data_IF_903312182308
#
_entry.id   IF_903312182308
#
_cell.length_a   1.000
_cell.length_b   1.000
_cell.length_c   1.000
_cell.angle_alpha   90.00
_cell.angle_beta   90.00
_cell.angle_gamma   90.00
#
_symmetry.space_group_name_H-M   'P 1'
#
loop_
_entity.id
_entity.type
_entity.pdbx_description
1 polymer ?
#
# COMPACT_ATOMS: atom_id res chain seq x y z
N UNK A 1 -9.54 2.83 -11.11
CA UNK A 1 -10.87 2.53 -10.87
C UNK A 1 -11.06 3.56 -10.37
N UNK A 2 -10.84 3.62 -9.00
CA UNK A 2 -11.16 4.51 -7.70
C UNK A 2 -10.85 5.84 -8.23
N UNK A 3 -9.55 6.49 -8.45
CA UNK A 3 -9.65 8.06 -9.45
C UNK A 3 -10.87 8.28 -10.25
N UNK A 4 -10.99 7.35 -11.08
CA UNK A 4 -11.97 7.74 -12.34
C UNK A 4 -13.84 7.72 -11.55
N UNK A 5 -13.54 6.86 -10.41
CA UNK A 5 -14.80 6.89 -10.02
C UNK A 5 -15.19 7.77 -9.05
N UNK A 6 -13.92 8.59 -8.33
CA UNK A 6 -13.96 9.71 -7.48
C UNK A 6 -14.68 11.12 -8.58
N UNK A 7 -13.52 11.09 -9.17
CA UNK A 7 -14.02 12.23 -10.11
C UNK A 7 -14.99 11.72 -10.72
N UNK A 8 -16.04 11.41 -11.36
CA UNK A 8 -17.08 10.88 -11.72
C UNK A 8 -18.01 11.64 -10.48
N UNK A 9 -18.17 11.01 -8.90
CA UNK A 9 -19.27 11.17 -7.93
C UNK A 9 -18.62 13.05 -7.52
N UNK A 10 -17.80 13.42 -7.77
CA UNK A 10 -17.33 14.69 -7.82
C UNK A 10 -18.01 15.57 -9.30
N UNK A 11 -18.37 14.74 -10.05
CA UNK A 11 -18.54 15.50 -11.42
C UNK A 11 -17.65 16.27 -11.85
N UNK A 12 -16.53 15.89 -12.04
CA UNK A 12 -15.35 16.19 -12.67
C UNK A 12 -14.97 15.45 -13.57
N UNK A 13 -15.24 13.98 -14.01
CA UNK A 13 -14.80 12.86 -14.87
C UNK A 13 -14.23 13.59 -16.18
N UNK A 14 -14.99 14.38 -16.69
CA UNK A 14 -14.27 14.64 -18.28
C UNK A 14 -12.94 16.02 -17.90
N UNK A 15 -13.34 17.10 -17.08
CA UNK A 15 -11.93 17.56 -16.62
C UNK A 15 -10.80 16.70 -16.25
N UNK A 16 -10.86 15.64 -15.80
CA UNK A 16 -10.06 14.88 -14.94
C UNK A 16 -9.46 13.53 -16.47
N UNK A 17 -10.01 13.31 -17.26
CA UNK A 17 -9.58 12.51 -18.12
C UNK A 17 -9.22 13.58 -19.29
N UNK A 18 -9.11 14.68 -19.09
CA UNK A 18 -8.89 15.99 -20.29
C UNK A 18 -7.59 16.23 -19.56
N UNK A 19 -7.53 16.43 -18.55
CA UNK A 19 -6.17 16.44 -17.79
C UNK A 19 -5.01 15.32 -17.82
N UNK A 20 -5.69 14.05 -17.96
CA UNK A 20 -4.68 12.98 -18.09
C UNK A 20 -4.55 13.03 -19.34
N UNK A 21 -4.68 13.03 -20.49
CA UNK A 21 -4.64 13.23 -22.36
C UNK A 21 -3.29 13.96 -21.80
N UNK A 22 -2.98 14.84 -21.49
CA UNK A 22 -1.88 16.03 -21.27
C UNK A 22 -0.73 15.58 -20.23
N UNK A 23 -0.71 14.66 -20.01
CA UNK A 23 0.19 14.03 -18.40
C UNK A 23 0.76 12.78 -18.73
N UNK A 24 1.88 13.13 -18.74
CA UNK A 24 2.47 11.40 -18.61
C UNK A 24 1.86 10.21 -17.66
N UNK A 25 1.64 9.15 -18.52
CA UNK A 25 0.73 7.99 -17.70
C UNK A 25 1.76 6.94 -17.69
N UNK A 26 1.69 6.67 -16.51
CA UNK A 26 2.60 5.30 -15.99
C UNK A 26 1.64 4.20 -15.52
N UNK A 27 2.23 3.23 -16.07
CA UNK A 27 1.52 1.78 -15.47
C UNK A 27 2.23 0.69 -14.58
N UNK A 28 2.47 0.75 -13.50
CA UNK A 28 3.18 -0.49 -12.74
C UNK A 28 2.89 -2.05 -13.72
N UNK A 29 1.47 -2.00 -13.30
CA UNK A 29 1.77 -3.60 -14.03
C UNK A 29 0.22 -3.58 -15.02
N UNK A 30 0.30 -4.84 -15.63
CA UNK A 30 -0.68 -5.15 -16.44
C UNK A 30 -2.69 -5.26 -15.86
N UNK A 31 -2.50 -5.12 -14.29
CA UNK A 31 -3.82 -5.04 -13.61
C UNK A 31 -3.96 -3.28 -14.03
N UNK A 32 -3.41 -2.44 -13.36
CA UNK A 32 -4.03 -1.06 -13.46
C UNK A 32 -4.41 -0.41 -14.90
N UNK A 33 -3.00 -1.31 -15.72
CA UNK A 33 -3.26 -0.98 -17.13
C UNK A 33 -4.16 -1.51 -17.89
N UNK A 34 -4.79 -2.77 -17.56
CA UNK A 34 -6.13 -3.17 -18.00
C UNK A 34 -7.21 -1.95 -17.56
N UNK A 35 -7.30 -1.50 -16.90
CA UNK A 35 -8.30 -0.15 -16.34
C UNK A 35 -7.74 0.87 -16.97
N UNK A 36 -6.56 1.61 -17.24
CA UNK A 36 -6.47 2.27 -17.80
C UNK A 36 -6.96 2.79 -19.49
N UNK A 37 -6.71 0.99 -20.31
CA UNK A 37 -7.19 0.86 -21.81
C UNK A 37 -8.95 0.93 -21.39
N UNK A 38 -9.57 0.53 -20.56
CA UNK A 38 -10.99 0.28 -20.39
C UNK A 38 -11.46 2.07 -20.71
N UNK A 39 -10.77 2.00 -20.16
CA UNK A 39 -10.98 4.09 -19.66
C UNK A 39 -10.42 5.08 -20.89
N UNK A 40 -9.97 4.49 -21.91
CA UNK A 40 -9.26 4.94 -23.28
C UNK A 40 -8.22 6.10 -22.81
N UNK A 41 -7.91 5.82 -21.33
CA UNK A 41 -6.33 6.42 -21.19
C UNK A 41 -5.32 5.67 -21.65
N UNK A 42 -4.30 6.67 -22.34
CA UNK A 42 -2.94 6.11 -22.83
C UNK A 42 -1.81 5.48 -21.56
N UNK A 43 -0.85 5.11 -21.81
CA UNK A 43 -0.32 4.68 -21.62
C UNK A 43 1.27 4.98 -21.88
N UNK A 44 2.28 5.67 -20.99
CA UNK A 44 3.30 5.85 -22.02
C UNK A 44 4.62 5.11 -21.65
N UNK A 45 4.39 4.54 -19.62
CA UNK A 45 5.48 3.50 -19.50
C UNK A 45 4.96 2.50 -19.04
N UNK A 46 5.14 1.61 -19.20
CA UNK A 46 4.92 0.50 -18.37
C UNK A 46 6.25 -0.73 -18.45
N UNK A 47 7.05 -1.17 -17.12
CA UNK A 47 7.92 -1.77 -17.18
C UNK A 47 7.89 -3.19 -17.66
N UNK A 48 8.91 -3.92 -17.97
CA UNK A 48 8.35 -5.64 -17.66
C UNK A 48 7.86 -6.22 -16.90
N UNK A 49 7.91 -7.53 -17.16
CA UNK A 49 7.87 -8.91 -15.81
C UNK A 49 9.04 -8.84 -15.20
N UNK A 50 9.35 -8.52 -13.71
CA UNK A 50 8.21 -9.09 -12.34
C UNK A 50 7.36 -7.42 -11.94
N UNK A 51 7.11 -6.68 -12.57
CA UNK A 51 6.28 -5.55 -12.11
C UNK A 51 6.78 -4.63 -11.16
N UNK A 52 7.90 -4.82 -9.91
CA UNK A 52 8.29 -4.60 -8.78
C UNK A 52 8.80 -2.91 -8.85
N UNK A 53 8.24 -2.05 -7.62
CA UNK A 53 8.84 -0.66 -7.87
C UNK A 53 10.64 -0.44 -8.08
N UNK A 54 11.24 -2.04 -8.17
CA UNK A 54 12.34 -1.48 -9.03
C UNK A 54 12.13 -1.70 -10.68
N UNK A 55 11.66 -2.58 -10.62
CA UNK A 55 11.47 -2.49 -12.57
C UNK A 55 11.03 -0.92 -13.01
N UNK A 56 9.98 -0.45 -11.96
CA UNK A 56 9.59 0.74 -12.37
C UNK A 56 10.16 1.77 -12.65
N UNK A 57 11.06 1.93 -11.52
CA UNK A 57 12.06 2.82 -11.33
C UNK A 57 12.87 2.74 -12.45
N UNK A 58 13.71 1.32 -13.06
CA UNK A 58 14.61 1.55 -13.88
C UNK A 58 13.79 1.44 -15.18
N UNK A 59 12.11 1.74 -15.32
CA UNK A 59 11.73 2.07 -16.80
C UNK A 59 11.81 3.55 -17.09
N UNK A 60 11.71 4.42 -16.17
CA UNK A 60 11.97 5.78 -15.46
C UNK A 60 13.28 5.93 -16.67
N UNK A 61 13.00 7.08 -17.70
CA UNK A 61 14.11 7.85 -17.84
C UNK A 61 14.94 8.51 -17.14
N UNK A 62 16.62 8.16 -17.59
CA UNK A 62 17.58 9.21 -16.73
C UNK A 62 17.61 10.54 -17.03
N UNK A 63 16.78 10.93 -17.08
CA UNK A 63 16.03 12.50 -17.42
C UNK A 63 16.40 13.43 -15.88
N UNK A 64 16.78 13.73 -15.24
CA UNK A 64 16.19 14.90 -14.29
C UNK A 64 14.87 15.11 -14.28
N UNK A 65 14.38 14.68 -12.89
CA UNK A 65 12.72 15.06 -12.98
C UNK A 65 12.32 16.46 -11.85
N UNK A 66 13.97 17.58 -12.12
CA UNK A 66 13.46 18.76 -11.43
C UNK A 66 12.39 19.60 -11.60
N UNK A 67 12.13 19.79 -10.81
CA UNK A 67 10.68 20.47 -11.09
C UNK A 67 9.28 20.04 -11.81
N UNK A 68 9.65 19.16 -11.85
CA UNK A 68 7.66 17.70 -12.24
C UNK A 68 7.53 17.68 -10.98
N UNK A 69 6.24 18.18 -11.06
CA UNK A 69 5.00 17.25 -10.15
C UNK A 69 4.44 15.90 -10.60
N UNK A 70 4.60 14.45 -10.04
CA UNK A 70 4.34 13.56 -9.63
C UNK A 70 3.11 13.47 -8.90
N UNK A 71 1.94 13.00 -9.31
CA UNK A 71 1.07 12.17 -8.27
C UNK A 71 1.09 10.57 -8.09
N UNK A 72 1.23 9.99 -7.16
CA UNK A 72 1.46 8.19 -7.25
C UNK A 72 0.36 8.35 -7.10
N UNK A 73 -0.71 7.29 -7.45
CA UNK A 73 -1.78 6.23 -6.92
C UNK A 73 -1.83 5.61 -5.85
N UNK A 74 -1.61 5.25 -4.87
CA UNK A 74 -1.35 4.72 -3.39
C UNK A 74 -2.60 3.28 -3.53
N UNK A 75 -1.93 2.31 -3.66
CA UNK A 75 -2.78 1.15 -3.07
C UNK A 75 -2.55 0.62 -1.77
N UNK A 76 -3.58 1.15 -0.78
CA UNK A 76 -3.76 1.06 0.70
C UNK A 76 -2.64 1.30 1.48
N UNK A 77 -1.42 1.58 0.59
CA UNK A 77 -0.15 2.05 1.86
C UNK A 77 0.69 2.71 0.90
N UNK A 78 1.68 3.78 1.59
CA UNK A 78 2.55 4.38 0.97
C UNK A 78 4.07 3.48 0.16
N UNK A 79 4.25 3.97 -0.73
CA UNK A 79 4.99 3.55 -1.89
C UNK A 79 6.73 4.20 -1.38
N UNK A 80 6.92 3.97 0.02
CA UNK A 80 8.38 5.07 0.35
C UNK A 80 9.60 5.00 -0.66
N UNK A 81 9.79 4.19 -1.05
CA UNK A 81 10.91 3.56 -2.16
C UNK A 81 10.41 4.45 -3.66
N UNK A 82 9.63 4.18 -3.69
CA UNK A 82 9.36 4.92 -5.47
C UNK A 82 9.23 6.55 -5.02
N UNK A 83 8.73 7.10 -4.07
CA UNK A 83 8.50 8.50 -3.53
C UNK A 83 10.04 8.92 -3.58
N UNK A 84 10.88 8.74 -2.78
CA UNK A 84 11.90 8.95 -2.30
C UNK A 84 12.58 9.02 -3.38
N UNK A 85 12.97 8.13 -4.55
CA UNK A 85 13.81 7.94 -5.86
C UNK A 85 13.37 8.81 -6.86
N UNK A 86 11.97 8.89 -6.61
CA UNK A 86 11.53 10.31 -7.55
C UNK A 86 11.95 11.52 -6.74
N UNK A 87 11.79 11.72 -5.74
CA UNK A 87 11.96 12.95 -5.02
C UNK A 87 13.63 13.19 -4.98
N UNK A 88 14.47 12.27 -4.78
CA UNK A 88 15.63 12.38 -5.13
C UNK A 88 16.26 12.76 -6.56
N UNK A 89 15.73 12.50 -7.18
CA UNK A 89 15.84 12.76 -8.77
C UNK A 89 15.12 14.42 -9.01
N UNK A 90 14.82 15.02 -8.21
CA UNK A 90 14.14 16.18 -8.11
C UNK A 90 12.81 16.91 -8.25
N UNK A 91 11.95 15.35 -8.48
CA UNK A 91 10.64 15.80 -8.48
C UNK A 91 10.17 16.12 -7.22
N UNK A 92 8.80 16.76 -7.69
CA UNK A 92 7.50 17.25 -6.11
C UNK A 92 6.75 16.14 -6.67
N UNK A 93 6.96 14.99 -5.40
CA UNK A 93 5.75 13.85 -5.60
C UNK A 93 4.91 14.32 -4.55
N UNK A 94 3.76 13.78 -4.86
CA UNK A 94 2.30 13.98 -3.69
C UNK A 94 2.09 12.53 -4.35
N UNK A 95 1.43 11.89 -3.14
CA UNK A 95 0.91 10.61 -2.87
C UNK A 95 -0.66 10.86 -2.97
N UNK A 96 -1.45 9.99 -3.37
CA UNK A 96 -3.12 9.97 -3.68
C UNK A 96 -3.32 8.95 -3.13
N UNK A 97 -4.19 8.34 -1.93
CA UNK A 97 -4.83 7.93 -1.24
C UNK A 97 -6.25 7.89 -1.08
N UNK A 98 -6.92 6.68 -1.97
CA UNK A 98 -8.86 7.12 -1.83
C UNK A 98 -9.51 6.09 -0.81
N UNK A 99 -8.47 5.24 -0.31
CA UNK A 99 -8.38 4.93 0.86
C UNK A 99 -7.49 4.36 1.79
N UNK A 100 -7.53 4.39 2.65
CA UNK A 100 -6.35 3.91 4.25
C UNK A 100 -6.83 2.54 5.19
N UNK A 101 -5.48 1.83 5.38
CA UNK A 101 -5.93 0.71 6.26
C UNK A 101 -5.59 1.41 7.37
N UNK A 102 -6.92 1.11 8.60
CA UNK A 102 -6.96 1.84 9.38
C UNK A 102 -7.16 0.49 10.01
N UNK A 103 -6.71 1.06 12.09
CA UNK A 103 -7.01 0.34 12.96
C UNK A 103 -9.05 -0.13 12.59
N UNK A 104 -9.28 -1.07 12.98
CA UNK A 104 -10.55 -1.35 13.29
C UNK A 104 -11.42 -0.14 14.33
N UNK A 105 -12.16 0.02 13.56
CA UNK A 105 -13.31 1.18 14.87
C UNK A 105 -13.58 0.32 16.10
N UNK A 106 -13.87 -0.97 16.31
CA UNK A 106 -14.40 -2.15 17.62
C UNK A 106 -12.55 -2.78 17.21
N UNK A 107 -11.65 -2.16 18.69
CA UNK A 107 -10.56 -3.05 18.69
C UNK A 107 -11.07 -4.47 19.77
N UNK A 108 -12.36 -4.55 20.46
CA UNK A 108 -12.34 -5.34 21.48
C UNK A 108 -12.43 -6.69 21.05
N UNK A 109 -12.21 -7.48 19.69
CA UNK A 109 -11.84 -8.35 19.26
C UNK A 109 -10.83 -8.73 19.15
N UNK A 110 -9.65 -8.12 18.63
CA UNK A 110 -8.24 -8.16 18.82
C UNK A 110 -7.94 -7.92 20.18
N UNK A 111 -8.14 -7.32 21.20
CA UNK A 111 -7.45 -7.10 22.34
C UNK A 111 -8.14 -8.51 23.05
N UNK A 112 -9.14 -9.12 22.93
CA UNK A 112 -9.95 -10.29 23.37
C UNK A 112 -8.73 -11.34 22.59
N UNK A 113 -8.99 -11.58 21.38
CA UNK A 113 -7.45 -12.49 20.81
C UNK A 113 -6.11 -12.25 21.78
N UNK A 114 -5.53 -10.95 21.82
CA UNK A 114 -4.06 -10.77 22.95
C UNK A 114 -4.85 -11.49 24.14
N UNK A 115 -5.77 -11.31 24.72
CA UNK A 115 -6.11 -12.07 26.00
C UNK A 115 -5.67 -13.65 26.36
N UNK A 116 -6.63 -13.96 25.19
CA UNK A 116 -6.61 -15.62 24.50
C UNK A 116 -5.43 -16.13 24.22
N UNK A 117 -4.87 -15.78 23.67
CA UNK A 117 -3.10 -15.96 23.34
C UNK A 117 -2.51 -15.81 24.80
N UNK A 118 -2.70 -14.76 25.79
CA UNK A 118 -1.85 -15.03 26.97
C UNK A 118 -2.42 -15.88 27.83
N UNK A 119 -3.78 -16.34 27.82
CA UNK A 119 -4.23 -17.31 27.89
C UNK A 119 -3.89 -19.18 28.13
N UNK A 120 -3.45 -18.98 26.85
CA UNK A 120 -3.26 -20.25 26.03
C UNK A 120 -4.19 -20.95 25.65
N UNK A 121 -5.08 -20.08 25.20
CA UNK A 121 -6.42 -20.71 24.70
C UNK A 121 -6.45 -20.63 23.13
N UNK A 122 -5.50 -20.08 22.56
CA UNK A 122 -4.91 -19.84 21.14
C UNK A 122 -3.45 -20.45 20.72
N UNK A 123 -3.16 -21.71 20.17
CA UNK A 123 -2.46 -22.43 19.88
C UNK A 123 -1.19 -22.17 18.63
N UNK A 124 -2.13 -21.59 17.33
CA UNK A 124 -1.52 -20.98 16.18
C UNK A 124 -2.56 -19.07 15.81
N UNK A 125 -1.53 -18.58 15.40
CA UNK A 125 -1.74 -17.06 14.93
C UNK A 125 -1.58 -17.23 13.40
N UNK A 126 -2.29 -16.69 12.80
CA UNK A 126 -1.91 -16.85 11.07
C UNK A 126 -1.73 -15.33 10.61
N UNK A 127 -0.71 -14.62 10.23
CA UNK A 127 -1.13 -13.57 9.29
C UNK A 127 -1.33 -13.64 8.29
N UNK A 128 -2.67 -12.76 7.25
CA UNK A 128 -2.57 -13.14 5.66
C UNK A 128 -2.58 -12.03 4.98
N UNK A 129 -1.88 -10.73 5.89
CA UNK A 129 -1.43 -9.53 4.68
C UNK A 129 -0.52 -9.16 5.98
N UNK A 130 0.51 -8.51 5.32
CA UNK A 130 1.90 -7.73 5.95
C UNK A 130 1.07 -6.99 7.27
N UNK A 131 0.11 -5.76 6.34
CA UNK A 131 -0.18 -4.84 7.32
C UNK A 131 -0.79 -5.32 8.64
N UNK A 132 -1.53 -6.48 8.73
CA UNK A 132 -1.65 -6.89 10.35
C UNK A 132 -0.51 -7.17 11.24
N UNK A 133 0.14 -7.28 11.03
CA UNK A 133 1.30 -7.17 12.15
C UNK A 133 2.03 -5.85 12.66
N UNK A 134 1.99 -4.66 11.92
CA UNK A 134 2.07 -3.43 12.42
C UNK A 134 0.88 -2.99 13.48
N UNK A 135 -0.60 -3.90 12.85
CA UNK A 135 -1.53 -3.34 13.26
C UNK A 135 -1.57 -3.75 14.94
N UNK A 136 -1.48 -5.26 15.04
CA UNK A 136 -1.69 -5.72 16.10
C UNK A 136 -0.57 -5.10 17.32
N UNK A 137 0.61 -4.73 17.12
CA UNK A 137 1.43 -4.12 18.02
C UNK A 137 0.95 -3.05 17.90
N UNK A 138 0.30 -2.24 17.01
CA UNK A 138 -0.09 -0.76 17.91
C UNK A 138 -1.41 -0.83 18.32
N UNK A 139 -2.22 -1.89 18.18
CA UNK A 139 -3.36 -2.41 19.48
C UNK A 139 -2.64 -2.53 20.44
N UNK A 140 -2.22 -3.70 20.45
CA UNK A 140 -0.96 -4.43 22.10
C UNK A 140 -0.67 -2.88 22.55
N UNK A 141 0.25 -1.86 21.79
CA UNK A 141 0.75 -0.94 22.27
C UNK A 141 -0.22 -0.14 23.19
N UNK A 142 -0.84 0.42 22.92
CA UNK A 142 -2.43 1.30 23.20
C UNK A 142 -3.09 0.71 24.31
N UNK A 143 -2.89 -0.66 24.47
CA UNK A 143 -3.33 -1.31 25.73
C UNK A 143 -2.14 -1.97 26.58
N UNK A 144 -1.20 -1.71 26.15
CA UNK A 144 -0.12 -1.82 27.23
C UNK A 144 0.04 -3.23 27.79
N UNK A 145 -0.08 -3.69 26.58
CA UNK A 145 -0.03 -5.39 26.50
C UNK A 145 1.44 -5.68 25.20
N UNK A 146 1.78 -5.06 24.72
CA UNK A 146 2.84 -5.16 23.36
C UNK A 146 3.93 -6.39 23.68
N UNK A 147 4.96 -5.76 24.94
CA UNK A 147 5.80 -6.56 25.50
C UNK A 147 5.49 -8.48 25.52
N UNK A 148 3.99 -8.22 26.19
CA UNK A 148 3.30 -9.61 26.74
C UNK A 148 3.31 -10.46 25.34
N UNK A 149 2.70 -9.38 24.22
CA UNK A 149 2.43 -10.34 23.30
C UNK A 149 3.78 -10.44 22.62
N UNK A 150 4.38 -9.84 21.98
CA UNK A 150 6.12 -10.36 21.25
C UNK A 150 6.64 -11.68 22.54
N UNK A 151 6.45 -11.53 23.44
CA UNK A 151 6.87 -12.95 24.43
C UNK A 151 6.17 -14.19 24.03
N UNK A 152 4.82 -14.25 23.87
CA UNK A 152 3.93 -14.77 23.80
C UNK A 152 4.64 -15.56 21.73
N UNK A 153 3.99 -14.56 21.31
CA UNK A 153 3.93 -14.76 19.76
C UNK A 153 5.93 -15.48 19.47
N UNK A 154 6.57 -15.32 20.22
CA UNK A 154 8.22 -15.55 20.34
C UNK A 154 8.11 -17.34 20.69
N UNK A 155 6.98 -17.49 21.62
CA UNK A 155 7.47 -18.84 22.26
C UNK A 155 6.28 -19.35 22.14
N UNK A 156 5.31 -18.93 23.06
CA UNK A 156 4.35 -19.98 23.13
C UNK A 156 3.47 -20.73 21.94
N UNK A 157 2.97 -20.07 20.77
CA UNK A 157 1.81 -20.05 19.46
C UNK A 157 2.77 -20.25 18.66
N UNK A 158 2.51 -21.08 17.64
CA UNK A 158 2.62 -21.21 16.38
C UNK A 158 2.55 -19.90 15.52
N UNK A 159 3.43 -18.96 14.61
CA UNK A 159 2.73 -17.91 14.26
C UNK A 159 3.17 -18.22 12.56
N UNK A 160 2.12 -18.01 11.74
CA UNK A 160 1.99 -18.39 10.49
C UNK A 160 2.17 -16.94 9.86
N UNK A 161 2.76 -16.87 8.21
CA UNK A 161 2.79 -15.42 7.81
C UNK A 161 1.89 -15.78 6.15
N UNK A 162 1.63 -15.07 5.64
CA UNK A 162 1.34 -15.14 3.86
C UNK A 162 3.02 -14.90 2.92
N UNK A 163 3.21 -15.38 2.88
CA UNK A 163 4.46 -14.91 1.46
C UNK A 163 5.66 -14.61 2.46
N UNK A 164 7.14 -14.27 2.16
CA UNK A 164 7.89 -13.51 2.65
C UNK A 164 7.78 -12.06 2.58
N UNK A 165 7.30 -11.49 2.41
CA UNK A 165 6.46 -9.98 2.65
C UNK A 165 6.76 -9.91 4.22
N UNK A 166 5.33 -10.69 4.57
CA UNK A 166 4.94 -10.49 5.87
C UNK A 166 5.75 -11.51 6.74
N UNK A 167 6.50 -12.26 6.19
CA UNK A 167 7.66 -12.90 7.08
C UNK A 167 8.71 -11.77 7.89
N UNK A 168 8.80 -11.06 6.99
CA UNK A 168 9.92 -10.23 7.47
C UNK A 168 9.58 -8.82 8.38
N UNK A 169 8.78 -8.85 8.61
CA UNK A 169 8.25 -7.98 9.25
C UNK A 169 7.56 -8.36 10.29
#
# INVERSE_FOLDING_TARGET
AALIETSNSMGLENEFLTALDKTTIIARSPKPASVLRKNKIHIDIMPPEPYTTKDLIAALPDTPLTGKRIAIQQYGAANSILSQELSNRGASVQEVSLYSWGLPEDQTPVVNMINDIANGQIDVLAFTSQPQVPNLLNIAEKHQSKDSLISDLSGQIVVASVGPVCTRD
#
